data_IF_422774005608
#
_entry.id   IF_422774005608
#
_cell.length_a   1.000
_cell.length_b   1.000
_cell.length_c   1.000
_cell.angle_alpha   90.00
_cell.angle_beta   90.00
_cell.angle_gamma   90.00
#
_symmetry.space_group_name_H-M   'P 1'
#
loop_
_entity.id
_entity.type
_entity.pdbx_description
1 polymer ?
#
# COMPACT_ATOMS: atom_id res chain seq x y z
N UNK A 1 -22.82 -6.91 -4.11
CA UNK A 1 -22.32 -6.35 -5.64
C UNK A 1 -22.51 -7.41 -6.69
N UNK A 2 -23.00 -6.60 -7.67
CA UNK A 2 -23.19 -7.58 -9.03
C UNK A 2 -21.67 -7.81 -9.77
N UNK A 3 -21.14 -9.31 -9.77
CA UNK A 3 -19.92 -9.12 -10.41
C UNK A 3 -19.73 -8.73 -11.80
N UNK A 4 -20.94 -7.71 -12.94
CA UNK A 4 -20.48 -7.30 -13.52
C UNK A 4 -19.92 -5.77 -13.05
N UNK A 5 -20.65 -5.43 -12.02
CA UNK A 5 -20.16 -3.92 -12.08
C UNK A 5 -18.33 -4.33 -10.89
N UNK A 6 -18.77 -5.52 -10.30
CA UNK A 6 -17.16 -5.53 -9.88
C UNK A 6 -15.87 -5.23 -11.06
N UNK A 7 -16.35 -6.15 -12.65
CA UNK A 7 -15.76 -6.65 -13.67
C UNK A 7 -15.42 -5.25 -14.06
N UNK A 8 -16.45 -3.75 -13.91
CA UNK A 8 -16.13 -2.51 -14.64
C UNK A 8 -15.21 -1.88 -13.73
N UNK A 9 -15.28 -2.00 -11.94
CA UNK A 9 -14.65 -1.14 -10.83
C UNK A 9 -13.06 -1.28 -10.85
N UNK A 10 -12.92 -2.44 -10.96
CA UNK A 10 -11.48 -3.35 -10.74
C UNK A 10 -10.75 -2.68 -11.45
N UNK A 11 -10.89 -2.64 -12.86
CA UNK A 11 -9.83 -2.44 -13.86
C UNK A 11 -10.19 -0.47 -14.34
N UNK A 12 -10.87 0.21 -13.76
CA UNK A 12 -11.53 1.51 -13.84
C UNK A 12 -10.34 1.67 -12.58
N UNK A 13 -10.61 1.30 -11.59
CA UNK A 13 -9.54 1.48 -10.41
C UNK A 13 -8.62 1.31 -10.64
N UNK A 14 -7.72 0.07 -11.39
CA UNK A 14 -6.59 0.17 -11.63
C UNK A 14 -5.72 1.63 -12.33
N UNK A 15 -6.57 1.58 -13.58
CA UNK A 15 -6.37 2.31 -14.43
C UNK A 15 -6.45 3.51 -13.80
N UNK A 16 -7.18 4.10 -13.37
CA UNK A 16 -7.36 5.53 -13.18
C UNK A 16 -6.57 5.71 -11.36
N UNK A 17 -6.51 5.26 -10.78
CA UNK A 17 -6.01 5.17 -8.85
C UNK A 17 -4.75 4.43 -9.01
N UNK A 18 -4.87 3.39 -9.09
CA UNK A 18 -3.50 2.24 -9.03
C UNK A 18 -2.41 3.34 -9.62
N UNK A 19 -2.63 2.93 -11.40
CA UNK A 19 -1.25 3.48 -12.11
C UNK A 19 -1.10 4.44 -12.03
N UNK A 20 -1.80 5.75 -11.53
CA UNK A 20 -1.00 7.22 -11.18
C UNK A 20 -0.64 7.64 -10.08
N UNK A 21 -1.56 6.93 -8.76
CA UNK A 21 -0.13 6.87 -8.14
C UNK A 21 0.63 6.16 -7.94
N UNK A 22 0.98 5.05 -8.40
CA UNK A 22 2.14 4.64 -8.84
C UNK A 22 3.20 4.96 -9.24
N UNK A 23 3.01 5.34 -10.64
CA UNK A 23 3.70 6.94 -11.32
C UNK A 23 4.40 8.12 -10.82
N UNK A 24 2.91 8.61 -9.81
CA UNK A 24 3.54 9.85 -9.27
C UNK A 24 4.86 9.76 -8.03
N UNK A 25 4.43 8.61 -7.41
CA UNK A 25 4.91 8.29 -6.17
C UNK A 25 6.56 7.03 -6.60
N UNK A 26 6.80 6.52 -6.88
CA UNK A 26 7.44 5.05 -7.37
C UNK A 26 7.93 5.73 -8.74
N UNK A 27 8.13 6.16 -9.27
CA UNK A 27 8.39 6.81 -10.53
C UNK A 27 9.30 8.00 -10.35
N UNK A 28 10.15 7.78 -10.55
CA UNK A 28 11.71 8.91 -10.14
C UNK A 28 11.23 10.43 -11.22
N UNK A 29 10.49 9.92 -12.06
CA UNK A 29 9.87 11.09 -12.87
C UNK A 29 8.75 11.30 -12.63
N UNK A 30 8.07 10.76 -11.01
CA UNK A 30 6.80 11.09 -11.01
C UNK A 30 7.24 12.51 -10.20
N UNK A 31 5.60 13.35 -10.16
CA UNK A 31 5.68 14.88 -9.44
C UNK A 31 5.62 14.43 -8.01
N UNK A 32 5.09 13.69 -7.25
CA UNK A 32 5.13 13.29 -6.13
C UNK A 32 6.54 12.95 -5.53
N UNK A 33 7.17 12.29 -6.32
CA UNK A 33 8.42 11.45 -5.88
C UNK A 33 9.60 12.82 -5.79
N UNK A 34 9.43 13.99 -7.23
CA UNK A 34 9.96 15.12 -6.78
C UNK A 34 10.32 16.01 -5.46
N UNK A 35 8.99 15.94 -5.66
CA UNK A 35 8.51 16.92 -4.19
C UNK A 35 9.26 16.21 -2.65
N UNK A 36 9.86 14.85 -2.89
CA UNK A 36 10.33 13.99 -1.79
C UNK A 36 9.39 13.50 -1.35
N UNK A 37 7.95 13.27 -1.84
CA UNK A 37 7.59 11.70 -0.88
C UNK A 37 8.41 10.54 -0.94
N UNK A 38 8.27 9.87 0.13
CA UNK A 38 8.59 8.83 0.35
C UNK A 38 7.89 7.67 0.37
N UNK A 39 7.36 7.00 -0.25
CA UNK A 39 6.64 5.52 -0.17
C UNK A 39 7.49 4.10 -0.18
N UNK A 40 8.00 3.41 0.59
CA UNK A 40 9.07 2.02 0.50
C UNK A 40 8.15 1.35 0.28
N UNK A 41 6.90 1.00 0.43
CA UNK A 41 6.20 -0.77 0.14
C UNK A 41 4.45 -0.15 -0.48
N UNK A 42 4.34 1.21 -0.44
CA UNK A 42 3.02 1.61 -1.22
C UNK A 42 2.19 1.71 0.63
N UNK A 43 2.34 2.59 1.82
CA UNK A 43 1.49 2.99 2.23
C UNK A 43 0.39 4.04 1.37
N UNK A 44 0.96 4.56 0.85
CA UNK A 44 0.10 5.15 0.26
C UNK A 44 -0.65 4.85 -1.24
N UNK A 45 0.53 4.22 -1.78
CA UNK A 45 -0.37 3.67 -3.43
C UNK A 45 -0.92 2.59 -3.53
N UNK A 46 -1.05 1.79 -2.26
CA UNK A 46 -1.48 0.55 -1.62
C UNK A 46 -2.49 0.76 -0.75
N UNK A 47 -2.02 0.89 0.82
CA UNK A 47 -2.73 1.24 1.20
C UNK A 47 -4.01 2.18 1.88
N UNK A 48 -3.13 3.60 1.33
CA UNK A 48 -4.32 4.70 1.29
C UNK A 48 -5.08 4.46 0.50
N UNK A 49 -4.95 4.24 -1.05
CA UNK A 49 -5.32 4.03 -2.01
C UNK A 49 -6.69 3.20 -1.86
N UNK A 50 -6.10 1.76 -1.51
CA UNK A 50 -7.42 1.19 -1.28
C UNK A 50 -8.22 1.31 -0.14
N UNK A 51 -8.08 1.43 1.27
CA UNK A 51 -8.74 2.10 2.12
C UNK A 51 -9.97 3.28 1.73
N UNK A 52 -9.27 3.93 0.94
CA UNK A 52 -10.43 5.43 0.62
C UNK A 52 -11.26 4.79 -0.68
N UNK A 53 -11.06 3.56 -1.50
CA UNK A 53 -11.84 3.42 -2.46
C UNK A 53 -12.66 2.19 -1.94
N UNK A 54 -12.41 1.41 -0.64
CA UNK A 54 -13.06 -0.03 0.12
C UNK A 54 -13.95 1.46 0.87
N UNK A 55 -13.67 2.61 1.18
CA UNK A 55 -14.55 3.24 2.17
C UNK A 55 -15.91 3.93 1.35
N UNK A 56 -15.22 4.21 0.26
CA UNK A 56 -15.84 5.05 -0.95
C UNK A 56 -16.50 4.23 -1.62
N UNK A 57 -16.57 3.18 -1.87
CA UNK A 57 -17.52 1.42 -2.49
C UNK A 57 -18.57 1.39 -1.39
N UNK A 58 -18.37 1.54 -0.30
CA UNK A 58 -18.93 1.21 1.03
C UNK A 58 -19.97 2.25 1.13
N UNK A 59 -20.08 3.20 1.01
CA UNK A 59 -20.69 4.31 1.02
C UNK A 59 -21.85 4.16 -0.24
N UNK A 60 -21.28 4.17 -1.23
CA UNK A 60 -22.43 3.96 -2.74
C UNK A 60 -23.19 2.47 -2.44
N UNK A 61 -22.48 1.62 -1.37
CA UNK A 61 -23.05 0.11 -1.87
C UNK A 61 -24.07 0.35 -0.69
N UNK A 62 -25.18 -0.12 -1.21
CA UNK A 62 -26.72 -0.19 -0.11
C UNK A 62 -25.90 -1.00 0.76
N UNK A 63 -26.29 -0.71 2.45
CA UNK A 63 -25.70 -1.26 3.72
C UNK A 63 -26.35 -3.02 3.66
N UNK A 64 -25.60 -3.67 4.66
CA UNK A 64 -26.06 -5.12 4.56
C UNK A 64 -27.30 -5.13 5.59
N UNK A 65 -27.73 -6.34 5.50
CA UNK A 65 -29.05 -6.03 5.40
C UNK A 65 -29.17 -6.35 7.82
N UNK A 66 -29.99 -5.83 8.11
CA UNK A 66 -30.20 -5.41 9.48
C UNK A 66 -29.56 -6.57 10.69
N UNK A 67 -30.26 -7.90 10.25
CA UNK A 67 -29.55 -9.05 10.57
C UNK A 67 -28.50 -9.32 10.40
N UNK A 68 -27.79 -9.38 9.33
CA UNK A 68 -26.21 -9.24 9.08
C UNK A 68 -25.41 -8.14 9.59
N UNK A 69 -26.25 -7.34 10.20
CA UNK A 69 -25.49 -6.59 11.59
C UNK A 69 -25.78 -6.60 13.08
N UNK A 70 -26.82 -7.23 13.41
CA UNK A 70 -26.94 -7.71 14.78
C UNK A 70 -25.94 -9.29 15.06
N UNK A 71 -25.77 -9.70 14.22
CA UNK A 71 -24.91 -11.18 14.54
C UNK A 71 -23.24 -11.32 13.16
N UNK A 72 -22.87 -10.53 13.49
CA UNK A 72 -21.61 -10.51 12.44
C UNK A 72 -20.89 -11.73 13.57
N UNK A 73 -20.93 -12.98 12.95
CA UNK A 73 -20.19 -14.74 13.52
C UNK A 73 -19.88 -14.69 12.20
N UNK A 74 -18.31 -15.15 12.23
CA UNK A 74 -17.50 -15.50 11.22
C UNK A 74 -18.02 -17.22 10.76
N UNK A 75 -18.54 -17.40 9.40
CA UNK A 75 -18.52 -18.84 9.02
C UNK A 75 -17.51 -19.46 9.37
N UNK A 76 -16.47 -19.33 9.54
CA UNK A 76 -15.34 -20.03 9.56
C UNK A 76 -13.94 -19.50 9.76
N UNK A 77 -13.71 -19.85 11.63
CA UNK A 77 -12.71 -19.07 11.93
C UNK A 77 -11.49 -19.59 11.15
N UNK A 78 -11.49 -21.04 10.94
CA UNK A 78 -10.34 -21.53 10.77
C UNK A 78 -9.77 -21.14 9.51
N UNK A 79 -10.67 -20.63 8.16
CA UNK A 79 -10.39 -20.16 7.19
C UNK A 79 -9.45 -18.44 7.63
N UNK A 80 -10.17 -17.98 7.81
CA UNK A 80 -9.76 -16.42 8.21
C UNK A 80 -8.30 -16.68 8.92
N UNK A 81 -7.65 -17.32 9.68
CA UNK A 81 -6.66 -17.53 10.53
C UNK A 81 -5.61 -18.15 9.45
N UNK A 82 -6.58 -19.03 8.74
CA UNK A 82 -5.10 -19.37 7.37
C UNK A 82 -5.09 -18.23 6.20
N UNK A 83 -5.81 -17.89 6.31
CA UNK A 83 -5.72 -15.78 5.30
C UNK A 83 -4.60 -15.13 5.94
N UNK A 84 -4.96 -14.78 7.46
CA UNK A 84 -4.14 -13.63 7.78
C UNK A 84 -2.36 -14.35 7.66
N UNK A 85 -2.18 -16.02 8.15
CA UNK A 85 -1.06 -16.11 8.30
C UNK A 85 -0.26 -16.12 6.71
N UNK A 86 -1.20 -16.29 5.50
CA UNK A 86 -0.80 -16.25 4.60
C UNK A 86 -1.03 -14.93 3.84
N UNK A 87 -1.30 -13.53 4.32
CA UNK A 87 -1.11 -12.14 4.32
C UNK A 87 0.12 -12.06 5.25
N UNK A 88 0.34 -12.38 6.26
CA UNK A 88 1.42 -11.90 7.46
C UNK A 88 2.78 -12.29 6.74
N UNK A 89 2.80 -13.86 6.04
CA UNK A 89 3.64 -14.56 5.00
C UNK A 89 4.08 -13.53 4.13
N UNK A 90 3.22 -13.22 3.22
CA UNK A 90 3.08 -12.40 2.27
C UNK A 90 3.77 -11.17 2.13
N UNK A 91 3.67 -10.56 3.45
CA UNK A 91 4.02 -9.12 3.92
C UNK A 91 5.07 -8.87 4.36
N UNK A 92 6.36 -10.16 5.13
CA UNK A 92 7.24 -10.24 4.69
C UNK A 92 8.04 -10.41 3.47
N UNK A 93 7.71 -10.64 2.65
CA UNK A 93 8.11 -10.70 1.14
C UNK A 93 7.58 -9.35 0.02
N UNK A 94 6.41 -8.90 0.80
CA UNK A 94 6.33 -7.18 0.12
C UNK A 94 7.00 -6.32 0.60
N UNK A 95 7.06 -6.58 2.18
CA UNK A 95 8.13 -5.30 2.54
C UNK A 95 9.60 -5.63 2.48
N UNK A 96 10.33 -7.08 2.64
CA UNK A 96 11.54 -7.30 1.97
C UNK A 96 12.11 -7.23 0.60
N UNK A 97 11.24 -7.19 -0.01
CA UNK A 97 11.16 -6.71 -1.28
C UNK A 97 11.31 -5.87 -2.06
N UNK A 98 11.12 -4.99 -1.31
CA UNK A 98 10.57 -3.46 -1.98
C UNK A 98 12.01 -2.62 -2.64
N UNK A 99 13.10 -2.88 -1.49
CA UNK A 99 14.84 -2.44 -2.53
C UNK A 99 14.85 -2.79 -3.71
N UNK A 100 14.28 -4.11 -4.33
CA UNK A 100 14.53 -4.91 -5.10
C UNK A 100 15.75 -5.62 -4.79
N UNK A 101 16.23 -5.87 -4.28
CA UNK A 101 17.65 -6.72 -4.16
C UNK A 101 17.52 -7.52 -2.53
N UNK A 102 18.11 -8.04 -2.29
CA UNK A 102 18.62 -9.14 -1.19
C UNK A 102 19.89 -8.51 -0.43
N UNK A 103 19.32 -7.28 0.23
CA UNK A 103 20.47 -6.87 1.51
C UNK A 103 20.56 -6.44 2.84
N UNK A 104 21.32 -6.33 3.58
CA UNK A 104 21.02 -5.93 4.83
C UNK A 104 20.53 -4.70 4.90
N UNK A 105 20.11 -3.88 4.40
CA UNK A 105 20.03 -2.38 4.24
C UNK A 105 17.98 -2.53 4.83
N UNK A 106 17.26 -3.50 5.45
CA UNK A 106 16.41 -3.43 6.25
C UNK A 106 16.68 -3.23 7.39
N UNK A 107 18.05 -2.81 7.66
CA UNK A 107 18.29 -2.44 9.49
C UNK A 107 19.45 -1.01 9.26
N UNK A 108 19.61 -0.47 8.36
CA UNK A 108 20.73 0.22 8.90
C UNK A 108 20.13 1.79 7.64
N UNK A 109 19.85 2.91 7.82
CA UNK A 109 19.32 3.89 6.97
C UNK A 109 20.60 4.03 6.72
N UNK A 110 20.99 3.89 4.95
CA UNK A 110 22.51 3.73 4.46
C UNK A 110 22.64 5.22 3.70
N UNK A 111 23.25 6.07 4.53
CA UNK A 111 23.68 7.25 4.26
C UNK A 111 23.99 7.25 2.97
N UNK A 112 23.92 6.46 1.56
CA UNK A 112 24.35 6.97 0.43
C UNK A 112 22.72 7.18 -0.37
N UNK A 113 21.80 6.58 0.21
CA UNK A 113 20.70 7.90 -0.59
C UNK A 113 20.32 8.88 0.12
N UNK A 114 21.21 9.51 0.97
CA UNK A 114 21.26 10.98 1.16
C UNK A 114 22.10 11.64 0.03
N UNK A 115 23.05 11.17 -0.77
CA UNK A 115 23.89 11.70 -1.45
C UNK A 115 23.32 11.47 -3.18
N UNK A 116 22.16 11.41 -3.21
CA UNK A 116 21.36 11.74 -4.34
C UNK A 116 20.26 12.88 -4.64
N UNK A 117 20.60 13.48 -3.05
CA UNK A 117 19.41 14.76 -3.18
C UNK A 117 20.59 15.85 -2.72
N UNK A 118 21.90 15.66 -3.24
CA UNK A 118 22.67 17.08 -2.78
C UNK A 118 22.80 17.76 -1.68
N UNK A 119 22.73 17.22 -0.14
CA UNK A 119 22.87 17.80 1.09
C UNK A 119 24.24 16.80 1.41
N UNK A 120 24.99 18.28 1.32
CA UNK A 120 26.67 17.63 1.72
C UNK A 120 26.48 17.26 3.44
N UNK A 121 27.84 16.30 3.85
CA UNK A 121 27.64 15.88 5.00
C UNK A 121 28.70 17.05 6.07
N UNK A 122 28.15 18.40 6.29
CA UNK A 122 28.78 19.31 6.80
C UNK A 122 28.63 19.23 8.07
N UNK A 123 27.69 18.76 9.09
CA UNK A 123 27.10 18.78 10.54
C UNK A 123 27.21 17.50 11.78
N UNK A 124 27.21 16.63 11.14
CA UNK A 124 27.38 15.37 11.73
C UNK A 124 29.30 14.89 12.42
N UNK A 125 29.55 16.03 12.98
CA UNK A 125 30.88 15.71 13.80
C UNK A 125 31.10 16.74 15.15
N UNK A 126 30.13 16.67 16.21
CA UNK A 126 30.15 17.22 17.60
C UNK A 126 29.22 16.56 17.42
N UNK A 127 28.73 15.47 18.55
CA UNK A 127 28.21 15.38 20.39
C UNK A 127 28.55 13.82 20.43
#
# INVERSE_FOLDING_TARGET
>A
MNFYAWMIVVPLWLTFSYTISAFSIWCPDGWLAKMGIVDFAGGYVIHVSAGIAGFTAAFWVAPQSIRDREAFSPNNIMSMLTGAGLLWMGWKGFNGGAPFSASSDFVVGHPEHAYMHGRKPDHMAQS
#
